data_IF_418228427264
#
_entry.id   IF_418228427264
#
_cell.length_a   1.000
_cell.length_b   1.000
_cell.length_c   1.000
_cell.angle_alpha   90.00
_cell.angle_beta   90.00
_cell.angle_gamma   90.00
#
_symmetry.space_group_name_H-M   'P 1'
#
loop_
_entity.id
_entity.type
_entity.pdbx_description
1 polymer ?
#
# COMPACT_ATOMS: atom_id res chain seq x y z
N UNK A 1 -73.99 16.77 -21.88
CA UNK A 1 -73.16 17.60 -21.32
C UNK A 1 -72.12 17.01 -21.52
N UNK A 2 -70.76 17.63 -21.07
CA UNK A 2 -69.49 17.15 -21.41
C UNK A 2 -69.37 15.88 -20.49
N UNK A 3 -68.24 15.32 -21.37
CA UNK A 3 -67.10 14.72 -22.13
C UNK A 3 -66.62 13.47 -22.07
N UNK A 4 -65.78 12.46 -23.26
CA UNK A 4 -65.13 11.52 -22.69
C UNK A 4 -64.06 11.44 -22.05
N UNK A 5 -63.97 9.95 -22.01
CA UNK A 5 -64.01 8.83 -22.05
C UNK A 5 -62.51 8.19 -22.75
N UNK A 6 -61.90 7.58 -22.00
CA UNK A 6 -60.98 6.49 -23.13
C UNK A 6 -59.85 6.30 -23.46
N UNK A 7 -58.98 5.91 -23.34
CA UNK A 7 -58.55 4.33 -22.52
C UNK A 7 -56.89 4.23 -22.13
N UNK A 8 -56.65 3.71 -21.58
CA UNK A 8 -55.75 2.36 -21.25
C UNK A 8 -54.63 2.24 -22.36
N UNK A 9 -53.43 2.09 -22.02
CA UNK A 9 -52.48 0.97 -22.36
C UNK A 9 -51.04 1.44 -21.48
N UNK A 10 -50.03 0.44 -21.67
CA UNK A 10 -48.87 0.38 -21.03
C UNK A 10 -47.75 -0.53 -21.97
N UNK A 11 -46.52 -0.51 -21.61
CA UNK A 11 -45.24 -1.79 -22.31
C UNK A 11 -44.60 -0.94 -23.60
N UNK A 12 -43.55 -1.15 -23.59
CA UNK A 12 -42.48 -1.59 -24.99
C UNK A 12 -41.55 -0.34 -25.94
N UNK A 13 -40.30 -0.57 -25.53
CA UNK A 13 -39.45 -0.26 -26.83
C UNK A 13 -39.05 0.87 -27.36
N UNK A 14 -38.33 1.43 -28.28
CA UNK A 14 -36.92 1.08 -27.77
C UNK A 14 -35.92 1.89 -28.67
N UNK A 15 -34.15 2.25 -28.55
CA UNK A 15 -33.29 2.42 -29.55
C UNK A 15 -33.86 3.49 -30.77
N UNK A 16 -33.00 4.85 -30.77
CA UNK A 16 -31.86 5.66 -31.47
C UNK A 16 -30.94 6.41 -30.56
N UNK A 17 -29.86 6.59 -31.19
CA UNK A 17 -29.07 5.66 -32.17
C UNK A 17 -27.41 6.94 -31.71
N UNK A 18 -26.67 6.69 -31.61
CA UNK A 18 -25.17 7.12 -32.35
C UNK A 18 -24.64 8.77 -32.31
N UNK A 19 -23.56 8.64 -32.05
CA UNK A 19 -22.89 10.00 -31.84
C UNK A 19 -22.17 10.65 -33.08
N UNK A 20 -21.25 11.67 -33.91
CA UNK A 20 -20.60 12.61 -32.48
C UNK A 20 -20.48 14.27 -32.83
N UNK A 21 -19.97 14.85 -31.86
CA UNK A 21 -19.31 16.12 -32.47
C UNK A 21 -19.82 17.63 -32.36
N UNK A 22 -19.15 18.47 -31.61
CA UNK A 22 -19.36 19.84 -31.64
C UNK A 22 -20.70 20.26 -31.20
N UNK A 23 -20.42 21.81 -30.40
CA UNK A 23 -19.24 22.32 -30.15
C UNK A 23 -19.26 23.28 -28.75
N UNK A 24 -18.61 24.32 -28.35
CA UNK A 24 -18.69 24.88 -26.78
C UNK A 24 -19.19 26.13 -27.28
N UNK A 25 -19.14 26.87 -26.32
CA UNK A 25 -19.94 27.94 -26.19
C UNK A 25 -21.46 28.24 -26.02
N UNK A 26 -21.62 28.06 -25.04
CA UNK A 26 -23.57 28.34 -24.13
C UNK A 26 -23.55 28.54 -23.08
N UNK A 27 -22.77 28.88 -22.30
CA UNK A 27 -23.16 29.11 -20.75
C UNK A 27 -22.13 30.00 -19.63
N UNK A 28 -21.90 31.05 -20.41
CA UNK A 28 -21.44 32.55 -20.33
C UNK A 28 -21.79 33.94 -20.11
N UNK A 29 -22.81 33.97 -19.59
CA UNK A 29 -23.67 34.77 -19.26
C UNK A 29 -24.98 35.19 -18.35
N UNK A 30 -24.48 35.00 -17.19
CA UNK A 30 -25.63 35.14 -15.31
C UNK A 30 -24.93 35.02 -14.40
N UNK A 31 -23.20 35.61 -14.32
CA UNK A 31 -22.86 35.50 -13.11
C UNK A 31 -23.34 37.29 -12.44
N UNK A 32 -22.87 37.87 -12.79
CA UNK A 32 -22.01 38.98 -12.78
C UNK A 32 -23.45 40.30 -12.37
N UNK A 33 -24.08 39.84 -12.05
CA UNK A 33 -25.59 40.58 -11.26
C UNK A 33 -25.36 40.32 -9.65
N UNK A 34 -24.86 39.51 -9.00
CA UNK A 34 -24.66 39.38 -7.71
C UNK A 34 -23.29 39.50 -6.50
N UNK A 35 -22.52 39.42 -7.63
CA UNK A 35 -21.02 39.64 -6.66
C UNK A 35 -19.91 40.57 -7.29
N UNK A 36 -20.18 41.74 -7.07
CA UNK A 36 -19.31 42.75 -7.38
C UNK A 36 -17.71 42.50 -7.47
N UNK A 37 -16.64 42.50 -8.17
CA UNK A 37 -15.31 42.49 -8.47
C UNK A 37 -14.66 41.97 -6.82
N UNK A 38 -13.91 41.26 -6.49
CA UNK A 38 -13.35 41.44 -5.87
C UNK A 38 -11.37 41.36 -6.40
N UNK A 39 -10.36 42.49 -5.81
CA UNK A 39 -9.58 42.51 -6.19
C UNK A 39 -8.30 41.06 -5.55
N UNK A 40 -7.24 41.02 -6.53
CA UNK A 40 -6.80 39.93 -5.92
C UNK A 40 -5.49 40.36 -4.66
N UNK A 41 -5.80 39.80 -3.78
CA UNK A 41 -5.29 40.24 -2.95
C UNK A 41 -3.93 38.80 -2.77
N UNK A 42 -2.72 39.74 -2.74
CA UNK A 42 -1.51 38.71 -2.48
C UNK A 42 -1.07 38.34 -0.78
N UNK A 43 -0.85 37.10 -0.54
CA UNK A 43 -0.13 36.45 0.19
C UNK A 43 0.95 36.00 0.46
N UNK A 44 2.23 36.21 1.04
CA UNK A 44 3.52 35.97 1.29
C UNK A 44 3.54 34.43 1.63
N UNK A 45 4.76 34.26 0.88
CA UNK A 45 5.39 32.86 1.33
C UNK A 45 6.34 32.83 2.67
N UNK A 46 5.71 31.88 3.72
CA UNK A 46 6.30 31.77 4.72
C UNK A 46 6.69 30.72 4.53
N UNK A 47 8.66 30.86 4.55
CA UNK A 47 9.32 29.82 4.50
C UNK A 47 9.68 29.21 6.39
N UNK A 48 9.35 28.10 6.30
CA UNK A 48 9.74 27.29 7.64
C UNK A 48 11.32 27.27 7.40
N UNK A 49 12.47 27.76 8.41
CA UNK A 49 13.33 27.84 8.65
C UNK A 49 13.65 27.37 10.14
N UNK A 50 14.08 26.83 10.78
CA UNK A 50 13.98 26.30 12.35
C UNK A 50 15.72 26.56 12.41
N UNK A 51 16.09 27.67 12.78
CA UNK A 51 17.54 28.15 13.54
C UNK A 51 17.37 28.51 14.29
N UNK A 52 18.33 28.09 15.58
CA UNK A 52 18.61 28.15 16.74
C UNK A 52 18.92 29.78 17.51
N UNK A 53 18.15 30.27 17.93
CA UNK A 53 18.22 31.58 18.86
C UNK A 53 17.48 32.31 19.74
N UNK A 54 18.08 32.04 21.11
CA UNK A 54 16.90 31.90 22.38
C UNK A 54 15.99 33.15 22.35
N UNK A 55 15.35 33.07 23.16
CA UNK A 55 14.00 34.47 23.33
C UNK A 55 14.67 35.04 24.22
N UNK A 56 14.56 36.58 24.17
CA UNK A 56 14.82 37.61 25.43
C UNK A 56 13.14 37.82 25.92
N UNK A 57 13.07 38.27 27.08
CA UNK A 57 11.63 38.40 27.42
C UNK A 57 11.53 40.05 27.10
N UNK A 58 10.08 40.77 27.85
CA UNK A 58 9.84 41.92 27.32
C UNK A 58 10.14 42.86 28.71
N UNK A 59 10.99 43.09 28.86
CA UNK A 59 12.13 43.97 29.94
C UNK A 59 13.63 44.43 29.43
N UNK A 60 14.40 43.84 28.65
CA UNK A 60 15.65 44.47 27.61
C UNK A 60 16.52 44.36 29.33
N UNK A 61 16.85 43.21 29.60
CA UNK A 61 17.78 43.15 30.96
C UNK A 61 18.97 41.89 30.20
N UNK A 62 19.87 41.71 30.40
CA UNK A 62 20.63 40.40 30.53
C UNK A 62 20.73 40.08 31.86
N UNK A 63 21.19 38.64 31.48
CA UNK A 63 21.19 38.09 32.54
C UNK A 63 22.93 36.69 32.59
N UNK A 64 24.19 36.91 33.03
CA UNK A 64 24.95 35.96 32.96
C UNK A 64 24.72 34.33 33.39
N UNK A 65 25.03 33.68 32.41
CA UNK A 65 25.63 32.30 32.74
C UNK A 65 26.16 31.56 34.42
N UNK A 66 25.55 30.73 35.26
CA UNK A 66 26.30 30.43 36.30
C UNK A 66 26.46 29.02 36.23
N UNK A 67 27.17 28.01 36.23
CA UNK A 67 27.73 26.78 35.95
C UNK A 67 27.06 25.89 37.02
N UNK A 68 26.85 24.53 36.73
CA UNK A 68 26.07 23.20 37.36
C UNK A 68 27.09 22.16 37.89
N UNK A 69 27.20 21.98 39.29
CA UNK A 69 28.36 20.73 39.71
C UNK A 69 27.47 19.81 40.91
N UNK A 70 27.53 19.08 40.90
CA UNK A 70 27.09 18.05 41.97
C UNK A 70 26.45 18.34 43.40
N UNK A 71 26.13 16.80 43.54
CA UNK A 71 25.53 17.01 44.88
C UNK A 71 24.48 17.62 46.00
N UNK A 72 23.43 16.97 46.48
CA UNK A 72 23.53 14.93 47.07
C UNK A 72 22.63 14.73 47.77
N UNK A 73 22.39 13.63 47.66
CA UNK A 73 21.87 12.99 48.95
C UNK A 73 20.21 13.64 49.54
N UNK A 74 19.30 13.04 49.92
CA UNK A 74 18.95 11.45 49.95
C UNK A 74 17.72 11.10 50.54
N UNK A 75 16.71 9.79 49.84
CA UNK A 75 15.85 8.58 50.24
C UNK A 75 14.83 8.91 51.73
N UNK A 76 13.67 8.74 51.03
CA UNK A 76 12.97 7.52 51.57
C UNK A 76 11.72 7.30 50.77
N UNK A 77 12.23 5.57 51.14
CA UNK A 77 11.03 4.60 51.05
C UNK A 77 9.40 4.57 50.57
N UNK A 78 8.64 3.70 50.10
CA UNK A 78 8.88 2.71 49.31
C UNK A 78 6.92 1.82 48.32
N UNK A 79 7.39 0.77 48.71
CA UNK A 79 7.72 0.26 47.22
C UNK A 79 6.80 -0.68 46.33
N UNK A 80 6.55 -0.87 45.39
CA UNK A 80 5.56 -2.18 44.27
C UNK A 80 6.93 -3.23 43.60
N UNK A 81 6.74 -4.38 43.64
CA UNK A 81 7.89 -4.93 43.65
C UNK A 81 7.16 -5.80 42.40
N UNK A 82 7.96 -6.17 41.29
CA UNK A 82 7.71 -7.38 40.46
C UNK A 82 8.75 -8.55 40.25
N UNK A 83 8.51 -9.99 40.82
CA UNK A 83 9.48 -11.06 40.70
C UNK A 83 10.19 -11.07 38.98
N UNK A 84 11.03 -11.32 39.63
CA UNK A 84 12.06 -12.04 38.05
C UNK A 84 12.18 -13.30 38.13
N UNK A 85 12.20 -13.78 37.18
CA UNK A 85 12.99 -15.55 36.61
C UNK A 85 14.06 -15.83 37.01
N UNK A 86 15.08 -16.57 37.94
CA UNK A 86 16.49 -17.15 37.70
C UNK A 86 16.20 -18.47 37.46
N UNK A 87 17.13 -18.60 36.60
CA UNK A 87 17.81 -20.41 36.01
C UNK A 87 18.65 -21.13 37.25
N UNK A 88 18.40 -22.26 37.24
CA UNK A 88 19.29 -23.47 37.85
C UNK A 88 18.87 -24.76 37.25
N UNK A 89 19.82 -26.04 37.35
CA UNK A 89 19.68 -26.81 36.93
C UNK A 89 19.90 -28.09 37.89
N UNK A 90 19.56 -29.21 37.49
CA UNK A 90 20.17 -30.52 37.97
C UNK A 90 19.49 -31.91 37.20
N UNK A 91 19.92 -32.77 37.89
CA UNK A 91 20.32 -34.28 37.66
C UNK A 91 19.52 -35.50 36.99
N UNK A 92 19.84 -36.35 36.44
CA UNK A 92 19.01 -37.59 36.54
C UNK A 92 19.19 -38.42 37.93
N UNK A 93 18.43 -39.64 37.37
CA UNK A 93 18.20 -40.94 38.71
C UNK A 93 17.21 -41.61 37.98
N UNK A 94 17.66 -42.99 38.53
CA UNK A 94 17.41 -44.27 37.40
C UNK A 94 16.11 -44.96 38.42
N UNK A 95 15.20 -45.71 37.51
CA UNK A 95 14.63 -46.72 37.81
C UNK A 95 13.62 -47.18 36.59
N UNK A 96 13.66 -47.78 35.73
CA UNK A 96 13.58 -49.57 35.72
C UNK A 96 12.27 -50.53 36.24
N UNK A 97 11.73 -50.67 35.51
CA UNK A 97 11.07 -52.66 35.03
C UNK A 97 10.97 -53.06 33.71
N UNK A 98 11.22 -54.56 33.65
CA UNK A 98 11.14 -55.01 32.67
C UNK A 98 9.90 -55.60 31.95
N UNK A 99 10.04 -56.57 30.91
CA UNK A 99 9.40 -57.65 30.48
C UNK A 99 8.63 -57.79 28.97
N UNK A 100 9.56 -57.95 27.87
CA UNK A 100 9.57 -58.88 26.84
C UNK A 100 8.45 -59.36 26.55
N UNK A 101 7.81 -59.38 25.36
CA UNK A 101 8.17 -60.21 24.37
C UNK A 101 7.44 -59.80 22.74
N UNK A 102 8.55 -60.53 21.34
CA UNK A 102 8.23 -60.41 20.22
C UNK A 102 8.01 -58.99 19.57
N UNK A 103 8.43 -59.11 18.08
CA UNK A 103 8.89 -60.25 17.55
C UNK A 103 8.35 -60.11 15.70
N UNK A 104 9.53 -59.48 15.48
CA UNK A 104 9.51 -59.67 13.49
C UNK A 104 9.99 -60.57 13.07
N UNK A 105 9.37 -61.35 11.91
CA UNK A 105 10.22 -61.70 10.61
C UNK A 105 10.44 -60.89 9.57
N UNK A 106 11.50 -60.82 8.90
CA UNK A 106 12.41 -60.54 7.39
C UNK A 106 11.82 -61.63 6.37
N UNK A 107 11.83 -61.48 5.02
CA UNK A 107 11.97 -62.33 3.99
C UNK A 107 12.44 -61.48 3.45
N UNK A 108 13.31 -61.61 2.69
CA UNK A 108 13.85 -61.81 1.14
C UNK A 108 13.41 -63.15 -0.03
N UNK A 109 14.00 -63.42 -0.74
CA UNK A 109 14.61 -63.04 -1.93
C UNK A 109 13.50 -63.65 -3.31
N UNK A 110 13.79 -63.28 -4.59
CA UNK A 110 15.34 -63.01 -5.22
C UNK A 110 15.41 -62.29 -6.83
N UNK A 111 16.20 -62.45 -7.39
CA UNK A 111 16.37 -61.82 -9.18
C UNK A 111 16.09 -62.82 -10.02
N UNK A 112 15.92 -62.11 -11.28
CA UNK A 112 16.46 -62.52 -12.51
C UNK A 112 16.71 -61.72 -13.82
N UNK A 113 17.90 -61.03 -13.91
CA UNK A 113 18.35 -61.55 -15.66
C UNK A 113 17.39 -61.02 -16.68
N UNK A 114 17.77 -60.33 -18.26
CA UNK A 114 18.97 -60.40 -19.08
C UNK A 114 19.62 -59.49 -19.19
N UNK A 115 20.95 -59.36 -20.05
CA UNK A 115 22.03 -58.86 -20.36
C UNK A 115 22.18 -59.31 -21.93
N UNK A 116 23.15 -58.03 -22.44
CA UNK A 116 23.99 -58.06 -23.97
C UNK A 116 22.82 -57.20 -24.85
N UNK A 117 23.56 -57.20 -26.37
CA UNK A 117 25.08 -56.73 -26.50
C UNK A 117 25.28 -55.87 -28.32
N UNK A 118 25.58 -54.55 -28.15
CA UNK A 118 26.56 -54.70 -29.45
C UNK A 118 26.13 -54.20 -30.53
N UNK A 119 27.00 -53.61 -31.47
CA UNK A 119 28.01 -53.41 -32.50
C UNK A 119 27.79 -52.64 -33.67
N UNK A 120 29.00 -51.44 -33.98
CA UNK A 120 29.52 -50.61 -35.01
C UNK A 120 28.64 -50.16 -36.42
N UNK A 121 28.73 -49.56 -36.49
CA UNK A 121 28.54 -48.74 -38.22
C UNK A 121 29.02 -47.44 -38.67
N UNK A 122 30.07 -46.74 -39.12
CA UNK A 122 30.57 -45.49 -39.66
C UNK A 122 30.34 -45.56 -40.90
N UNK A 123 29.24 -44.71 -41.57
CA UNK A 123 29.67 -43.45 -42.87
C UNK A 123 29.49 -42.42 -42.72
N UNK A 124 29.91 -41.08 -43.43
CA UNK A 124 30.58 -40.12 -43.44
C UNK A 124 28.06 -39.26 -44.59
N UNK A 125 28.17 -38.16 -43.54
CA UNK A 125 27.19 -37.25 -44.66
C UNK A 125 26.96 -36.06 -44.05
N UNK A 126 27.58 -35.10 -44.48
CA UNK A 126 27.36 -34.04 -43.96
C UNK A 126 26.14 -33.41 -44.90
N UNK A 127 25.27 -32.22 -44.03
CA UNK A 127 24.37 -31.36 -44.46
C UNK A 127 24.69 -29.98 -44.02
N UNK A 128 24.76 -28.84 -44.38
CA UNK A 128 24.76 -27.41 -44.36
C UNK A 128 24.28 -27.14 -42.65
N UNK A 129 24.41 -26.68 -41.86
CA UNK A 129 23.68 -25.40 -40.92
C UNK A 129 23.04 -24.26 -41.94
N UNK A 130 21.90 -24.39 -41.81
CA UNK A 130 21.85 -22.51 -42.11
C UNK A 130 21.53 -21.73 -40.85
N UNK A 131 22.19 -20.79 -41.31
CA UNK A 131 22.94 -20.15 -40.52
C UNK A 131 21.93 -19.20 -40.37
N UNK A 132 20.87 -19.06 -38.98
CA UNK A 132 20.06 -18.37 -38.24
C UNK A 132 20.86 -17.07 -38.43
N UNK A 133 20.81 -15.87 -38.69
CA UNK A 133 21.24 -14.96 -38.83
C UNK A 133 21.17 -14.12 -37.08
N UNK A 134 22.45 -14.14 -37.38
CA UNK A 134 22.88 -13.96 -35.20
C UNK A 134 21.71 -12.85 -34.64
N UNK A 135 21.20 -12.72 -34.13
CA UNK A 135 20.22 -11.67 -33.12
C UNK A 135 21.17 -11.59 -32.28
N UNK A 136 21.85 -10.71 -32.26
CA UNK A 136 23.24 -9.91 -31.47
C UNK A 136 22.02 -8.86 -30.33
N UNK A 137 22.04 -10.24 -29.67
CA UNK A 137 21.39 -9.53 -27.74
C UNK A 137 21.12 -8.01 -28.21
N UNK A 138 20.40 -7.26 -28.43
CA UNK A 138 19.74 -6.12 -27.48
C UNK A 138 20.49 -6.01 -25.90
N UNK A 139 21.41 -5.50 -25.50
CA UNK A 139 22.35 -5.44 -24.24
C UNK A 139 21.01 -4.27 -23.94
N UNK A 140 19.99 -4.89 -23.02
CA UNK A 140 19.79 -4.33 -21.71
C UNK A 140 20.56 -3.60 -20.83
N UNK A 141 20.63 -2.37 -21.14
CA UNK A 141 21.73 -1.37 -20.37
C UNK A 141 20.45 -0.99 -18.92
N UNK A 142 18.95 -1.36 -19.30
CA UNK A 142 18.55 -1.23 -18.35
C UNK A 142 18.57 -2.53 -17.24
N UNK A 143 19.48 -2.42 -15.97
CA UNK A 143 19.48 -3.37 -14.79
C UNK A 143 18.25 -3.92 -14.43
N UNK A 144 18.27 -4.51 -13.77
CA UNK A 144 17.03 -5.44 -13.38
C UNK A 144 16.89 -5.05 -11.90
N UNK A 145 15.64 -4.52 -11.04
CA UNK A 145 15.55 -4.01 -10.23
C UNK A 145 16.32 -4.92 -8.68
N UNK A 146 17.06 -4.75 -8.48
CA UNK A 146 17.66 -5.72 -7.05
C UNK A 146 18.04 -4.80 -5.79
N UNK A 147 17.81 -5.64 -4.72
CA UNK A 147 18.09 -5.57 -3.26
C UNK A 147 19.79 -4.75 -3.42
N UNK A 148 19.30 -3.79 -2.19
CA UNK A 148 21.15 -2.97 -2.43
C UNK A 148 21.14 -2.07 -3.61
N UNK A 149 19.79 -1.86 -4.52
CA UNK A 149 20.36 -1.38 -5.66
C UNK A 149 21.56 0.09 -5.54
N UNK A 150 21.07 0.99 -4.80
CA UNK A 150 22.29 2.12 -3.71
C UNK A 150 22.95 1.81 -3.27
N UNK A 151 23.51 0.87 -2.77
CA UNK A 151 24.63 0.43 -1.72
C UNK A 151 25.45 0.70 -2.24
N UNK A 152 26.77 1.17 -3.39
CA UNK A 152 27.61 2.19 -3.75
C UNK A 152 27.26 3.55 -4.14
N UNK A 153 25.95 3.74 -4.47
CA UNK A 153 25.84 5.50 -5.20
C UNK A 153 24.79 6.15 -4.01
N UNK A 154 24.45 5.49 -2.95
CA UNK A 154 23.85 6.87 -1.72
C UNK A 154 23.51 5.28 -0.52
N UNK A 155 24.91 5.30 -0.21
CA UNK A 155 24.74 3.17 0.71
C UNK A 155 23.40 4.00 2.02
N UNK A 156 23.57 4.88 2.12
CA UNK A 156 22.43 5.48 3.35
C UNK A 156 20.55 5.74 2.90
N UNK A 157 20.44 5.28 1.50
CA UNK A 157 19.27 5.87 0.82
C UNK A 157 17.93 5.35 2.13
N UNK A 158 18.36 4.17 2.74
CA UNK A 158 16.97 3.52 3.01
C UNK A 158 17.16 3.89 4.22
N UNK A 159 17.63 4.47 5.31
CA UNK A 159 18.49 5.03 6.45
C UNK A 159 17.60 5.90 6.64
N UNK A 160 17.53 6.95 5.33
CA UNK A 160 16.96 8.50 5.30
C UNK A 160 15.27 8.13 5.57
N UNK A 161 15.20 7.06 4.23
CA UNK A 161 13.61 6.71 4.16
C UNK A 161 13.03 6.36 5.91
N UNK A 162 13.47 5.71 6.57
CA UNK A 162 12.76 4.99 7.52
C UNK A 162 13.19 6.24 8.57
N UNK A 163 13.92 6.60 9.02
CA UNK A 163 14.51 8.18 9.87
C UNK A 163 12.93 8.69 9.58
N UNK A 164 12.97 9.15 8.56
CA UNK A 164 11.73 10.57 7.98
C UNK A 164 10.39 9.53 8.64
N UNK A 165 10.22 9.03 8.54
CA UNK A 165 8.92 7.91 8.31
C UNK A 165 8.91 7.48 10.02
N UNK A 166 9.68 7.20 10.73
CA UNK A 166 9.53 6.98 11.54
C UNK A 166 9.20 8.75 12.63
N UNK A 167 9.87 9.38 12.42
CA UNK A 167 9.64 10.56 12.99
C UNK A 167 8.37 11.38 12.13
N UNK A 168 7.94 10.94 11.24
CA UNK A 168 6.38 11.70 11.01
C UNK A 168 5.65 10.81 11.58
N UNK A 169 5.35 9.24 11.55
CA UNK A 169 4.51 8.38 12.38
C UNK A 169 4.33 8.71 13.94
N UNK A 170 5.38 9.12 14.98
CA UNK A 170 5.68 9.40 15.83
C UNK A 170 4.63 10.75 16.45
N UNK A 171 4.73 11.86 15.24
CA UNK A 171 4.12 13.14 15.08
C UNK A 171 2.23 12.71 14.55
N UNK A 172 2.34 11.79 13.73
CA UNK A 172 0.39 11.23 13.44
C UNK A 172 0.62 9.82 13.20
N UNK A 173 0.17 8.96 13.95
CA UNK A 173 0.13 7.47 13.57
C UNK A 173 -0.35 7.15 12.38
N UNK A 174 -1.17 7.98 11.93
CA UNK A 174 -1.40 7.37 10.92
C UNK A 174 -0.37 7.33 9.52
N UNK A 175 0.77 8.08 9.75
CA UNK A 175 1.29 7.72 8.28
C UNK A 175 2.02 7.06 7.72
N UNK A 176 1.94 5.68 8.00
CA UNK A 176 2.36 4.38 7.84
C UNK A 176 1.13 3.65 7.28
N UNK A 177 -0.06 4.19 7.12
CA UNK A 177 -1.16 3.28 6.36
C UNK A 177 -1.51 4.54 5.41
N UNK A 178 -1.15 5.83 5.38
CA UNK A 178 -1.19 6.83 4.32
C UNK A 178 0.15 6.40 2.81
N UNK A 179 1.00 6.64 3.76
CA UNK A 179 2.64 5.90 2.80
C UNK A 179 2.07 4.15 2.04
N UNK A 180 1.96 3.58 2.67
CA UNK A 180 1.33 2.52 2.27
C UNK A 180 0.32 2.37 1.14
N UNK A 181 -0.93 3.27 1.34
CA UNK A 181 -1.97 3.45 0.25
C UNK A 181 -1.14 4.16 -1.02
N UNK A 182 -0.27 5.42 -0.85
CA UNK A 182 0.20 5.96 -1.41
C UNK A 182 0.70 5.15 -2.73
N UNK A 183 1.76 4.14 -2.25
CA UNK A 183 2.28 2.74 -2.80
C UNK A 183 1.42 2.08 -3.68
N UNK A 184 0.60 1.14 -3.44
CA UNK A 184 -0.83 0.86 -3.62
C UNK A 184 -1.19 1.95 -4.86
N UNK A 185 -1.65 2.92 -4.88
CA UNK A 185 -2.55 3.55 -5.92
C UNK A 185 -1.38 4.33 -6.84
N UNK A 186 -0.17 4.56 -6.41
CA UNK A 186 0.53 4.55 -7.93
C UNK A 186 1.00 3.20 -8.49
N UNK A 187 1.13 2.31 -8.01
CA UNK A 187 1.71 0.96 -8.71
C UNK A 187 0.18 0.42 -9.82
N UNK A 188 -1.03 0.79 -9.33
CA UNK A 188 -2.39 0.27 -10.20
C UNK A 188 -2.81 1.19 -11.00
N UNK A 189 -2.03 2.20 -11.63
CA UNK A 189 -2.68 3.49 -12.30
C UNK A 189 -1.84 2.90 -13.74
N UNK A 190 -0.47 3.57 -13.63
CA UNK A 190 0.19 2.88 -14.91
C UNK A 190 1.40 2.47 -14.33
N UNK A 191 1.72 1.86 -13.51
CA UNK A 191 2.75 1.15 -12.59
C UNK A 191 3.91 1.91 -11.66
N UNK A 192 4.65 1.19 -11.11
CA UNK A 192 5.08 1.78 -9.66
C UNK A 192 6.30 2.90 -10.75
N UNK A 193 5.88 3.78 -11.18
CA UNK A 193 6.83 4.93 -11.44
C UNK A 193 6.68 6.19 -10.84
N UNK A 194 6.28 6.06 -9.63
CA UNK A 194 5.76 7.53 -9.28
C UNK A 194 5.28 8.49 -9.83
N UNK A 195 4.32 8.29 -10.91
CA UNK A 195 3.08 9.02 -11.55
C UNK A 195 2.40 9.96 -10.70
N UNK A 196 1.63 9.23 -9.79
CA UNK A 196 0.81 9.55 -8.55
C UNK A 196 1.19 10.77 -8.10
N UNK A 197 2.88 10.94 -7.61
CA UNK A 197 3.22 12.32 -6.99
C UNK A 197 3.55 13.34 -8.09
N UNK A 198 3.18 13.69 -8.80
CA UNK A 198 3.11 14.93 -10.26
C UNK A 198 1.96 15.67 -9.50
N UNK A 199 2.33 16.86 -9.11
CA UNK A 199 1.18 17.87 -9.27
C UNK A 199 0.84 18.36 -10.27
N UNK A 200 1.50 18.29 -11.59
CA UNK A 200 1.65 19.09 -12.90
C UNK A 200 2.50 18.04 -14.02
N UNK A 201 2.05 17.89 -15.38
CA UNK A 201 2.92 17.72 -16.35
C UNK A 201 3.36 18.56 -17.46
N UNK A 202 4.13 18.48 -18.09
CA UNK A 202 4.08 19.18 -19.55
C UNK A 202 3.38 19.11 -20.14
N UNK A 203 2.52 18.33 -20.55
CA UNK A 203 0.88 18.20 -21.01
C UNK A 203 0.32 18.96 -20.95
N UNK A 204 -0.04 19.80 -19.56
CA UNK A 204 -0.95 20.83 -19.21
C UNK A 204 -2.52 19.94 -18.72
N UNK A 205 -2.40 18.21 -18.76
CA UNK A 205 -3.18 17.67 -18.52
C UNK A 205 -3.53 18.03 -16.62
N UNK A 206 -4.74 17.26 -16.03
CA UNK A 206 -4.89 17.41 -14.92
C UNK A 206 -3.79 15.84 -14.50
N UNK A 207 -3.23 15.81 -13.55
CA UNK A 207 -2.48 14.85 -12.87
C UNK A 207 -3.33 13.62 -12.00
N UNK A 208 -3.31 12.17 -12.14
CA UNK A 208 -3.95 11.35 -11.10
C UNK A 208 -4.49 11.85 -10.21
N UNK A 209 -3.38 12.74 -9.38
CA UNK A 209 -3.55 13.22 -7.74
C UNK A 209 -4.94 13.77 -7.52
N UNK A 210 -5.90 14.79 -8.63
CA UNK A 210 -6.48 15.67 -8.45
C UNK A 210 -7.85 14.35 -8.75
N UNK A 211 -7.96 13.38 -9.11
CA UNK A 211 -8.80 12.62 -9.68
C UNK A 211 -10.19 12.78 -8.23
N UNK A 212 -11.29 11.92 -8.52
CA UNK A 212 -12.13 11.64 -7.33
C UNK A 212 -11.89 10.98 -6.29
N UNK A 213 -11.08 9.99 -7.37
CA UNK A 213 -10.65 8.82 -6.09
C UNK A 213 -9.34 9.11 -5.03
N UNK A 214 -8.63 9.93 -5.60
CA UNK A 214 -7.14 10.26 -4.90
C UNK A 214 -7.34 11.69 -4.16
N UNK A 215 -8.41 12.67 -4.56
CA UNK A 215 -8.58 14.09 -4.40
C UNK A 215 -9.38 14.34 -2.59
N UNK A 216 -7.80 14.31 -1.97
CA UNK A 216 -8.66 14.51 -0.14
C UNK A 216 -8.80 13.06 0.28
N UNK A 217 -8.40 12.18 -0.64
CA UNK A 217 -8.60 10.43 0.19
C UNK A 217 -6.81 10.06 0.72
N UNK A 218 -5.77 10.81 -0.32
CA UNK A 218 -4.46 10.41 0.06
C UNK A 218 -3.89 11.22 0.89
N UNK A 219 -2.72 10.71 1.59
CA UNK A 219 -1.89 11.86 2.53
C UNK A 219 -0.35 10.90 2.66
N UNK A 220 0.38 11.51 3.07
CA UNK A 220 2.18 11.67 3.44
C UNK A 220 2.65 11.92 2.36
N UNK A 221 2.38 13.04 0.57
CA UNK A 221 3.03 13.37 0.11
C UNK A 221 4.29 14.11 0.57
N UNK A 222 3.48 15.11 1.41
CA UNK A 222 4.81 15.76 2.31
C UNK A 222 5.95 15.12 3.50
N UNK A 223 5.32 13.61 3.66
CA UNK A 223 6.48 13.02 3.92
C UNK A 223 7.59 12.70 3.08
N UNK A 224 7.10 12.09 2.16
CA UNK A 224 7.52 12.11 0.63
C UNK A 224 9.09 12.21 -0.03
N UNK A 225 8.01 14.00 0.00
CA UNK A 225 8.79 15.35 -0.06
C UNK A 225 9.90 15.46 1.15
N UNK A 226 9.72 15.22 2.24
CA UNK A 226 11.04 15.36 2.87
C UNK A 226 11.93 14.50 3.21
N UNK A 227 11.68 13.29 2.82
CA UNK A 227 12.45 12.24 2.53
C UNK A 227 13.32 12.87 1.35
N UNK A 228 12.73 12.57 0.25
CA UNK A 228 13.53 13.16 -1.16
C UNK A 228 14.39 14.31 -0.84
N UNK A 229 14.03 15.36 -0.08
CA UNK A 229 14.32 16.64 0.25
C UNK A 229 15.75 16.12 1.31
N UNK A 230 16.25 15.56 1.61
CA UNK A 230 17.12 14.86 2.76
C UNK A 230 18.49 14.05 1.42
N UNK A 231 17.57 12.86 0.86
CA UNK A 231 18.01 12.15 0.09
C UNK A 231 18.87 13.31 -1.11
N UNK A 232 18.67 14.05 -2.07
CA UNK A 232 19.15 15.09 -2.55
C UNK A 232 20.33 16.20 -2.12
N UNK A 233 20.01 15.83 -0.86
CA UNK A 233 21.33 16.61 0.32
C UNK A 233 22.58 15.72 0.00
N UNK A 234 22.29 13.99 0.23
CA UNK A 234 23.74 13.52 0.68
C UNK A 234 24.11 12.73 -0.76
N UNK A 235 23.28 12.59 -1.77
CA UNK A 235 22.61 12.19 -3.06
C UNK A 235 22.10 12.48 -4.26
N UNK A 236 22.63 13.49 -4.41
CA UNK A 236 22.03 14.42 -5.45
C UNK A 236 21.78 13.27 -6.53
N UNK A 237 20.34 13.66 -7.38
CA UNK A 237 19.76 13.27 -8.56
C UNK A 237 19.85 11.55 -8.81
N UNK A 238 20.29 10.68 -7.08
CA UNK A 238 20.67 9.34 -7.16
C UNK A 238 19.17 8.35 -7.10
N UNK A 239 18.29 8.73 -6.34
CA UNK A 239 17.41 7.57 -5.80
C UNK A 239 16.24 8.16 -6.49
N UNK A 240 15.53 7.40 -7.02
CA UNK A 240 14.13 7.72 -7.59
C UNK A 240 12.90 8.21 -6.08
N UNK A 241 11.96 8.82 -6.85
CA UNK A 241 11.10 8.86 -6.28
C UNK A 241 9.92 7.27 -5.86
N UNK A 242 9.69 6.65 -7.15
CA UNK A 242 9.37 5.30 -7.47
C UNK A 242 10.08 4.61 -6.08
N UNK A 243 11.52 4.40 -6.42
CA UNK A 243 11.80 4.01 -4.95
C UNK A 243 11.91 4.12 -3.73
N UNK A 244 11.58 5.90 -3.36
CA UNK A 244 11.11 6.50 -2.06
C UNK A 244 9.80 5.64 -1.48
N UNK A 245 8.58 5.47 -2.72
CA UNK A 245 7.74 4.86 -2.39
C UNK A 245 7.70 3.75 -1.84
N UNK A 246 8.33 2.77 -2.71
CA UNK A 246 8.32 1.43 -2.42
C UNK A 246 9.46 0.84 -0.91
N UNK A 247 10.43 1.23 -0.75
CA UNK A 247 10.90 2.07 0.45
C UNK A 247 10.06 2.58 2.08
N UNK A 248 9.49 3.69 1.62
CA UNK A 248 8.44 4.40 2.40
C UNK A 248 7.29 3.15 2.69
N UNK A 249 7.18 2.14 1.94
CA UNK A 249 5.68 1.57 2.05
C UNK A 249 5.98 -0.06 3.48
N UNK A 250 7.67 -0.30 2.94
CA UNK A 250 8.26 -1.29 3.74
C UNK A 250 8.51 -0.62 4.78
N UNK A 251 8.82 0.45 5.26
CA UNK A 251 9.26 1.41 6.49
C UNK A 251 7.88 1.22 7.52
N UNK A 252 6.80 1.87 7.18
CA UNK A 252 5.56 2.12 7.11
C UNK A 252 5.13 0.34 7.73
N UNK A 253 4.90 -0.68 6.83
CA UNK A 253 4.19 -1.62 7.51
C UNK A 253 5.33 -1.73 8.85
N UNK A 254 6.78 -2.02 8.42
CA UNK A 254 7.53 -2.52 9.86
C UNK A 254 7.10 -1.61 11.20
N UNK A 255 6.79 -0.11 10.91
CA UNK A 255 6.44 0.73 12.22
C UNK A 255 5.07 0.17 12.83
N UNK A 256 4.26 -0.33 11.95
CA UNK A 256 3.04 -0.99 12.63
C UNK A 256 3.08 -2.50 13.19
N UNK A 257 4.29 -3.19 12.55
CA UNK A 257 4.49 -4.31 13.13
C UNK A 257 4.78 -5.39 12.57
N UNK A 258 4.88 -5.35 11.48
CA UNK A 258 5.46 -6.15 10.31
C UNK A 258 7.45 -6.81 10.92
N UNK A 259 7.34 -7.66 10.48
CA UNK A 259 9.54 -7.91 10.36
C UNK A 259 9.78 -7.38 9.39
N UNK A 260 10.89 -6.75 9.40
CA UNK A 260 11.34 -6.22 8.48
C UNK A 260 11.97 -7.12 7.02
N UNK A 261 11.83 -6.54 5.86
CA UNK A 261 12.05 -7.38 4.86
C UNK A 261 12.42 -6.61 3.83
N UNK A 262 13.53 -7.51 2.57
CA UNK A 262 14.38 -6.18 1.97
C UNK A 262 13.50 -5.97 0.25
N UNK A 263 13.42 -4.54 -0.02
CA UNK A 263 13.08 -4.08 -1.26
C UNK A 263 13.90 -4.34 -2.14
N UNK A 264 13.59 -4.43 -3.31
CA UNK A 264 14.28 -4.50 -4.45
C UNK A 264 13.72 -2.85 -5.36
N UNK A 265 15.09 -2.46 -5.71
CA UNK A 265 14.73 -1.36 -6.23
C UNK A 265 16.03 -1.15 -7.46
N UNK A 266 16.12 0.74 -7.78
CA UNK A 266 16.16 0.44 -9.51
C UNK A 266 14.77 1.13 -10.12
N UNK A 267 13.98 1.46 -9.61
CA UNK A 267 12.47 1.97 -10.37
C UNK A 267 13.11 3.40 -10.97
N UNK A 268 12.21 4.20 -11.97
CA UNK A 268 12.53 5.53 -12.23
C UNK A 268 11.13 5.97 -12.50
N UNK A 269 11.65 7.49 -12.52
CA UNK A 269 10.33 8.39 -12.12
C UNK A 269 9.46 8.44 -13.83
N UNK A 270 7.94 8.53 -13.50
CA UNK A 270 7.29 9.00 -15.21
C UNK A 270 7.59 10.14 -15.07
N UNK A 271 7.15 10.33 -16.68
CA UNK A 271 7.01 11.79 -16.86
C UNK A 271 5.64 12.29 -17.33
N UNK A 272 4.89 11.64 -16.87
CA UNK A 272 3.28 11.55 -17.60
C UNK A 272 2.66 11.05 -15.82
N UNK A 273 1.27 11.74 -15.69
CA UNK A 273 0.27 11.20 -15.09
C UNK A 273 -0.95 11.91 -15.29
N UNK A 274 -2.22 11.24 -15.42
CA UNK A 274 -3.55 11.71 -16.13
C UNK A 274 -4.32 11.68 -15.05
N UNK A 275 -5.78 12.40 -14.82
CA UNK A 275 -6.92 11.75 -14.20
C UNK A 275 -7.31 10.74 -15.19
N UNK A 276 -7.52 11.05 -16.31
CA UNK A 276 -8.05 10.14 -17.16
C UNK A 276 -8.12 8.36 -16.68
N UNK A 277 -6.46 8.11 -16.50
CA UNK A 277 -5.97 7.04 -16.61
C UNK A 277 -6.29 6.47 -14.81
N UNK A 278 -7.11 7.25 -13.93
CA UNK A 278 -7.53 6.48 -12.53
C UNK A 278 -8.94 6.16 -13.03
N UNK A 279 -8.76 4.73 -13.11
CA UNK A 279 -10.13 3.99 -13.51
C UNK A 279 -10.87 3.11 -12.68
N UNK A 280 -11.99 2.57 -12.88
CA UNK A 280 -12.51 1.98 -11.45
C UNK A 280 -11.78 0.16 -12.01
N UNK A 281 -11.50 -0.04 -13.26
CA UNK A 281 -10.76 -1.12 -13.37
C UNK A 281 -8.77 -1.11 -13.14
N UNK A 282 -8.74 0.13 -12.49
CA UNK A 282 -7.42 0.31 -11.99
C UNK A 282 -7.46 0.17 -10.43
N UNK A 283 -7.94 1.20 -10.09
CA UNK A 283 -8.53 1.00 -8.36
C UNK A 283 -10.09 1.13 -8.26
N UNK A 284 -9.89 0.06 -7.44
CA UNK A 284 -11.57 -0.91 -6.96
C UNK A 284 -11.77 -0.13 -6.06
N UNK A 285 -13.34 0.09 -5.91
CA UNK A 285 -14.04 0.91 -5.07
C UNK A 285 -14.48 0.15 -3.71
N UNK A 286 -14.61 0.83 -2.68
CA UNK A 286 -14.97 -0.01 -1.64
C UNK A 286 -16.96 -0.39 -1.50
N UNK A 287 -17.34 -0.40 -2.73
CA UNK A 287 -18.87 -1.06 -3.02
C UNK A 287 -18.39 -2.49 -4.16
N UNK A 288 -17.70 -1.98 -4.60
CA UNK A 288 -17.08 -3.57 -5.60
C UNK A 288 -17.38 -4.81 -5.54
N UNK A 289 -17.67 -5.52 -6.83
CA UNK A 289 -17.75 -7.40 -5.94
C UNK A 289 -16.11 -7.73 -6.40
N UNK A 290 -16.41 -9.17 -5.75
CA UNK A 290 -15.11 -9.78 -5.76
C UNK A 290 -14.17 -10.10 -7.18
N UNK A 291 -15.25 -10.23 -8.47
CA UNK A 291 -15.02 -10.33 -10.02
C UNK A 291 -14.30 -9.05 -9.96
N UNK A 292 -14.67 -7.72 -9.75
CA UNK A 292 -14.25 -6.57 -10.29
C UNK A 292 -12.73 -6.75 -9.23
N UNK A 293 -12.56 -6.64 -8.32
CA UNK A 293 -11.70 -6.73 -7.67
C UNK A 293 -10.24 -7.76 -7.88
N UNK A 294 -10.53 -8.85 -8.36
CA UNK A 294 -10.19 -9.70 -8.90
C UNK A 294 -9.63 -9.16 -10.41
N UNK A 295 -10.95 -8.85 -11.10
CA UNK A 295 -9.78 -8.25 -12.26
C UNK A 295 -9.08 -7.12 -12.48
N UNK A 296 -8.96 -6.59 -11.25
CA UNK A 296 -8.18 -5.30 -11.39
C UNK A 296 -6.58 -5.98 -10.93
N UNK A 297 -6.77 -6.73 -9.87
CA UNK A 297 -5.22 -7.52 -9.39
C UNK A 297 -4.89 -8.41 -10.59
N UNK A 298 -5.73 -9.62 -10.88
CA UNK A 298 -5.38 -10.02 -12.34
C UNK A 298 -4.63 -9.47 -13.47
N UNK A 299 -5.18 -8.17 -13.48
CA UNK A 299 -4.74 -7.43 -14.49
C UNK A 299 -3.38 -6.50 -14.33
N UNK A 300 -2.58 -6.57 -12.85
CA UNK A 300 -1.79 -6.16 -13.03
C UNK A 300 -0.81 -7.27 -12.33
N UNK A 301 -1.02 -8.54 -13.11
CA UNK A 301 -0.34 -9.81 -12.40
C UNK A 301 -0.75 -10.51 -11.47
N UNK A 302 -1.30 -9.83 -10.22
CA UNK A 302 -1.21 -10.74 -8.95
C UNK A 302 -2.25 -11.73 -9.29
N UNK A 303 -1.78 -12.36 -8.26
CA UNK A 303 -2.63 -13.47 -8.04
C UNK A 303 -4.32 -13.34 -6.99
N UNK A 304 -5.67 -13.95 -6.90
CA UNK A 304 -6.05 -14.03 -5.49
C UNK A 304 -5.50 -14.00 -4.18
N UNK A 305 -4.65 -14.69 -4.28
CA UNK A 305 -3.99 -15.33 -2.92
C UNK A 305 -3.15 -13.79 -2.52
N UNK A 306 -2.46 -12.50 -3.59
CA UNK A 306 -2.13 -11.85 -3.37
C UNK A 306 -3.37 -10.91 -3.19
N UNK A 307 -3.88 -10.65 -3.61
CA UNK A 307 -5.11 -9.63 -3.84
C UNK A 307 -5.83 -10.13 -2.25
N UNK A 308 -6.31 -11.01 -1.55
CA UNK A 308 -6.07 -11.19 0.15
C UNK A 308 -5.38 -10.90 0.49
N UNK A 309 -3.89 -11.02 0.73
CA UNK A 309 -3.01 -11.12 1.07
C UNK A 309 -2.69 -9.21 1.55
N UNK A 310 -2.82 -8.85 0.54
CA UNK A 310 -3.00 -7.26 0.06
C UNK A 310 -4.09 -6.56 0.75
N UNK A 311 -5.42 -6.87 0.86
CA UNK A 311 -6.41 -6.62 1.51
C UNK A 311 -6.02 -5.98 2.90
N UNK A 312 -5.54 -7.23 3.11
CA UNK A 312 -5.23 -6.89 4.51
C UNK A 312 -3.86 -5.82 5.36
N UNK A 313 -3.44 -5.21 4.35
CA UNK A 313 -3.22 -3.78 4.09
C UNK A 313 -4.21 -2.89 5.11
N UNK A 314 -5.34 -2.92 4.90
CA UNK A 314 -6.46 -2.39 5.61
C UNK A 314 -6.58 -2.79 7.26
N UNK A 315 -5.59 -3.65 7.79
CA UNK A 315 -5.92 -3.87 9.45
C UNK A 315 -5.22 -2.38 9.96
N UNK A 316 -4.39 -1.49 9.23
CA UNK A 316 -4.09 -0.30 9.70
C UNK A 316 -4.83 1.39 8.76
N UNK A 317 -5.36 2.22 10.23
CA UNK A 317 -5.41 3.30 9.47
C UNK A 317 -7.16 3.15 8.93
N UNK A 318 -7.64 4.02 8.41
CA UNK A 318 -8.84 4.83 8.49
C UNK A 318 -9.83 5.10 7.21
N UNK A 319 -10.89 4.91 7.26
CA UNK A 319 -11.87 5.39 5.85
C UNK A 319 -12.84 6.48 6.25
N UNK A 320 -13.22 7.22 5.12
CA UNK A 320 -14.35 8.42 5.44
C UNK A 320 -15.11 8.13 5.41
N UNK A 321 -16.51 9.10 5.73
CA UNK A 321 -17.54 8.42 5.84
C UNK A 321 -18.40 8.08 4.15
N UNK A 322 -17.97 8.56 3.07
CA UNK A 322 -18.94 8.07 1.99
C UNK A 322 -18.38 7.34 1.43
N UNK A 323 -17.11 6.08 1.82
CA UNK A 323 -16.84 5.25 1.62
C UNK A 323 -18.02 4.02 2.00
N UNK A 324 -18.38 3.67 2.94
CA UNK A 324 -19.37 2.77 3.80
C UNK A 324 -20.78 3.32 4.50
N UNK A 325 -20.60 4.99 5.06
CA UNK A 325 -22.10 4.99 5.32
C UNK A 325 -23.35 4.98 4.75
N UNK A 326 -23.11 4.57 3.30
CA UNK A 326 -24.36 4.16 2.91
C UNK A 326 -24.97 3.00 2.94
N UNK A 327 -24.25 1.93 3.62
CA UNK A 327 -24.57 0.61 3.89
C UNK A 327 -25.74 0.57 4.86
N UNK A 328 -25.50 0.90 6.05
CA UNK A 328 -26.88 1.84 7.06
C UNK A 328 -27.86 1.75 6.04
N UNK A 329 -28.15 2.30 4.95
CA UNK A 329 -29.03 2.70 4.63
C UNK A 329 -29.35 1.57 3.16
N UNK A 330 -28.68 0.31 2.61
CA UNK A 330 -29.16 -1.09 2.27
C UNK A 330 -30.14 -1.61 2.53
N UNK A 331 -31.21 -1.80 1.75
CA UNK A 331 -32.41 -2.85 2.14
C UNK A 331 -31.18 -4.78 2.45
N UNK A 332 -31.64 -5.49 3.69
CA UNK A 332 -30.63 -6.40 3.40
C UNK A 332 -29.19 -6.34 3.51
N UNK A 333 -28.64 -5.21 4.57
CA UNK A 333 -26.98 -5.10 4.71
C UNK A 333 -26.92 -5.87 5.90
N UNK A 334 -25.92 -6.62 5.76
CA UNK A 334 -25.87 -7.81 6.83
C UNK A 334 -24.87 -7.04 7.70
N UNK A 335 -24.58 -6.05 8.06
CA UNK A 335 -24.40 -5.01 8.46
C UNK A 335 -24.05 -5.48 10.46
N UNK A 336 -23.00 -5.88 11.05
CA UNK A 336 -23.26 -5.91 12.91
C UNK A 336 -24.22 -5.07 12.94
N UNK A 337 -25.05 -4.96 14.03
CA UNK A 337 -25.88 -3.94 14.90
C UNK A 337 -24.91 -2.68 15.79
N UNK A 338 -23.81 -3.21 16.28
CA UNK A 338 -23.24 -2.21 16.62
C UNK A 338 -22.21 -1.22 15.95
N UNK A 339 -21.76 -1.90 14.77
CA UNK A 339 -21.22 -1.47 13.68
C UNK A 339 -22.21 -0.33 12.81
N UNK A 340 -23.70 -1.09 12.76
CA UNK A 340 -24.03 -0.46 12.29
C UNK A 340 -24.91 1.05 13.05
N UNK A 341 -25.07 0.77 14.35
CA UNK A 341 -24.90 2.20 15.76
C UNK A 341 -23.70 2.98 15.36
N UNK A 342 -22.61 2.47 15.28
CA UNK A 342 -21.18 3.32 15.17
C UNK A 342 -21.02 3.96 13.85
N UNK A 343 -21.26 3.44 12.92
CA UNK A 343 -21.37 4.40 11.55
C UNK A 343 -22.46 5.54 11.59
N UNK A 344 -24.10 4.72 11.95
CA UNK A 344 -24.82 6.04 11.74
C UNK A 344 -24.67 7.38 13.72
N UNK A 345 -23.49 6.85 14.45
CA UNK A 345 -23.25 7.64 15.39
C UNK A 345 -22.35 8.85 14.45
N UNK A 346 -21.30 8.60 13.77
CA UNK A 346 -20.02 9.11 13.52
C UNK A 346 -20.18 9.99 12.44
N UNK A 347 -20.84 9.59 11.16
CA UNK A 347 -21.72 9.89 9.78
C UNK A 347 -22.40 10.85 9.91
N UNK A 348 -22.98 11.15 11.17
CA UNK A 348 -24.38 12.12 11.39
C UNK A 348 -23.50 13.93 10.86
N UNK A 349 -22.16 14.02 10.88
CA UNK A 349 -21.76 15.07 10.85
C UNK A 349 -21.80 15.94 9.64
N UNK A 350 -22.25 17.16 9.41
CA UNK A 350 -22.86 17.89 8.42
C UNK A 350 -21.75 18.26 7.35
N UNK A 351 -20.61 18.18 7.59
CA UNK A 351 -19.10 17.76 6.84
C UNK A 351 -18.50 16.73 5.85
N UNK A 352 -19.66 15.57 6.15
CA UNK A 352 -19.15 14.29 5.00
C UNK A 352 -17.55 13.79 5.25
N UNK A 353 -16.53 14.35 5.66
CA UNK A 353 -14.98 13.91 5.82
C UNK A 353 -15.05 13.57 7.44
N UNK A 354 -16.01 13.29 8.27
CA UNK A 354 -15.21 12.01 9.23
C UNK A 354 -14.74 10.62 8.75
N UNK A 355 -13.86 10.30 9.77
CA UNK A 355 -13.41 9.16 9.89
C UNK A 355 -13.87 7.35 10.61
N UNK A 356 -13.66 6.45 10.39
CA UNK A 356 -13.66 5.45 11.20
C UNK A 356 -12.13 4.70 11.38
N UNK A 357 -11.49 4.34 12.09
CA UNK A 357 -10.65 2.85 11.90
C UNK A 357 -11.00 1.96 10.97
N UNK A 358 -10.45 1.46 9.86
CA UNK A 358 -11.07 0.25 9.03
C UNK A 358 -11.10 -0.71 9.61
N UNK A 359 -10.11 -1.06 10.75
CA UNK A 359 -10.04 -2.10 11.93
C UNK A 359 -10.43 -1.28 13.40
N UNK A 360 -11.13 -1.89 13.84
CA UNK A 360 -11.77 -0.83 14.87
C UNK A 360 -11.70 -1.71 16.38
N UNK A 361 -10.29 -2.59 15.88
CA UNK A 361 -9.94 -3.01 16.99
C UNK A 361 -8.19 -2.76 17.30
N UNK A 362 -7.80 -2.58 16.19
CA UNK A 362 -6.39 -2.67 16.50
C UNK A 362 -5.64 -1.20 14.93
N UNK A 363 -6.34 -0.57 14.82
CA UNK A 363 -5.85 0.90 14.00
C UNK A 363 -5.07 1.61 13.45
N UNK A 364 -3.77 1.26 14.32
CA UNK A 364 -2.44 1.39 13.85
C UNK A 364 -1.10 0.26 14.00
N UNK A 365 -2.12 -1.00 14.42
CA UNK A 365 -0.73 -2.52 14.87
C UNK A 365 -1.18 -3.19 13.23
N UNK A 366 -0.55 -3.68 12.75
CA UNK A 366 -1.31 -4.24 11.69
C UNK A 366 -0.91 -5.56 12.34
N UNK A 367 -2.06 -6.53 11.82
CA UNK A 367 -2.26 -7.73 12.70
C UNK A 367 -3.39 -8.37 12.09
N UNK A 368 -3.87 -9.72 12.51
CA UNK A 368 -4.99 -10.42 11.91
C UNK A 368 -6.44 -9.99 12.27
N UNK A 369 -6.71 -8.98 13.91
CA UNK A 369 -7.41 -8.98 14.04
C UNK A 369 -8.96 -8.15 12.89
N UNK A 370 -8.22 -7.54 11.82
CA UNK A 370 -8.83 -7.23 10.46
C UNK A 370 -9.48 -8.91 9.84
N UNK A 371 -8.79 -9.65 9.40
CA UNK A 371 -9.35 -10.94 9.18
C UNK A 371 -10.35 -11.81 10.22
N UNK A 372 -10.13 -11.33 11.63
CA UNK A 372 -11.21 -11.88 12.21
C UNK A 372 -12.62 -10.68 11.90
N UNK A 373 -12.22 -9.95 12.22
CA UNK A 373 -13.63 -8.90 12.45
C UNK A 373 -14.09 -8.86 11.02
N UNK A 374 -13.59 -9.08 9.43
CA UNK A 374 -14.30 -9.97 8.34
C UNK A 374 -15.38 -11.13 8.83
N UNK A 375 -14.73 -11.96 10.02
CA UNK A 375 -15.17 -13.38 9.83
C UNK A 375 -16.29 -13.27 10.88
N UNK A 376 -16.71 -11.92 11.83
CA UNK A 376 -17.27 -11.30 12.98
C UNK A 376 -18.40 -10.81 12.04
N UNK A 377 -18.41 -10.57 10.92
CA UNK A 377 -19.34 -9.62 10.06
C UNK A 377 -19.42 -8.52 10.13
N UNK A 378 -18.46 -7.33 10.59
CA UNK A 378 -17.90 -6.09 11.33
C UNK A 378 -16.87 -5.51 10.14
N UNK A 379 -16.09 -6.41 8.98
CA UNK A 379 -15.43 -5.63 8.11
C UNK A 379 -16.30 -4.07 7.68
N UNK A 380 -15.76 -2.66 7.76
CA UNK A 380 -16.37 -1.45 7.89
C UNK A 380 -16.38 -1.27 5.68
N UNK A 381 -16.03 -1.34 5.12
CA UNK A 381 -15.77 -1.69 3.61
C UNK A 381 -16.91 -2.91 3.49
N UNK A 382 -17.75 -2.43 2.18
CA UNK A 382 -18.13 -3.83 1.80
C UNK A 382 -17.53 -4.47 0.78
N UNK A 383 -16.56 -3.80 0.03
CA UNK A 383 -15.52 -4.86 -0.82
C UNK A 383 -14.77 -5.81 0.57
N UNK A 384 -14.67 -5.56 1.40
CA UNK A 384 -13.68 -6.19 2.56
C UNK A 384 -14.34 -7.03 3.25
N UNK A 385 -15.64 -7.14 3.79
CA UNK A 385 -16.94 -7.87 4.47
C UNK A 385 -17.18 -8.88 3.02
N UNK A 386 -17.06 -8.76 1.79
CA UNK A 386 -17.39 -9.65 0.61
C UNK A 386 -16.02 -10.33 0.29
N UNK A 387 -14.88 -10.49 0.54
CA UNK A 387 -13.38 -10.87 0.79
C UNK A 387 -14.11 -12.53 2.00
N UNK A 388 -14.66 -12.43 2.61
CA UNK A 388 -14.89 -13.30 3.92
C UNK A 388 -16.26 -13.92 3.72
N UNK A 389 -16.80 -13.58 2.55
CA UNK A 389 -18.43 -14.26 1.95
C UNK A 389 -17.81 -14.98 1.07
N UNK A 390 -17.03 -14.59 -0.02
CA UNK A 390 -17.07 -15.17 -1.60
C UNK A 390 -16.55 -16.57 -0.97
N UNK A 391 -17.01 -17.46 -1.70
CA UNK A 391 -16.14 -18.53 -1.79
C UNK A 391 -15.01 -19.49 -2.56
N UNK A 392 -14.84 -18.17 -2.96
CA UNK A 392 -12.72 -18.17 -3.80
C UNK A 392 -11.81 -17.56 -2.58
N UNK A 393 -12.66 -16.79 -2.01
CA UNK A 393 -11.65 -16.43 -0.88
C UNK A 393 -11.52 -16.33 0.54
N UNK A 394 -13.11 -16.90 0.67
CA UNK A 394 -13.37 -17.01 2.40
C UNK A 394 -12.54 -18.14 2.84
N UNK A 395 -12.51 -18.95 2.65
CA UNK A 395 -11.52 -19.92 3.26
C UNK A 395 -9.82 -19.68 3.38
N UNK A 396 -9.09 -18.76 2.09
CA UNK A 396 -7.98 -18.26 2.76
C UNK A 396 -8.30 -16.29 3.49
N UNK A 397 -8.91 -16.25 3.94
CA UNK A 397 -9.18 -14.79 5.25
C UNK A 397 -9.60 -15.94 6.58
N UNK A 398 -10.19 -17.20 6.56
CA UNK A 398 -10.28 -18.15 7.68
C UNK A 398 -8.46 -18.52 7.90
N UNK A 399 -7.66 -18.76 6.73
CA UNK A 399 -6.78 -19.23 7.14
C UNK A 399 -5.65 -18.42 7.71
N UNK A 400 -5.94 -16.97 7.10
CA UNK A 400 -5.01 -15.85 8.08
C UNK A 400 -5.42 -15.37 9.02
N UNK A 401 -6.75 -15.42 9.23
CA UNK A 401 -7.37 -15.03 10.62
C UNK A 401 -6.75 -15.96 11.73
N UNK A 402 -6.46 -16.84 11.68
CA UNK A 402 -6.23 -18.45 12.39
C UNK A 402 -4.52 -18.06 12.72
N UNK A 403 -4.12 -17.66 11.88
CA UNK A 403 -2.47 -17.87 11.48
C UNK A 403 -1.54 -16.25 11.02
N UNK A 404 -1.16 -15.45 11.87
CA UNK A 404 -0.83 -14.17 11.82
C UNK A 404 0.83 -14.66 11.10
N UNK A 405 1.43 -15.59 11.52
CA UNK A 405 3.04 -15.47 11.21
C UNK A 405 3.08 -15.91 9.41
N UNK A 406 2.09 -16.85 9.05
CA UNK A 406 2.03 -17.32 7.69
C UNK A 406 1.24 -16.34 6.78
N UNK A 407 0.62 -15.09 7.56
CA UNK A 407 0.21 -13.76 6.73
C UNK A 407 1.33 -12.89 6.52
N UNK A 408 1.42 -13.02 7.59
CA UNK A 408 3.54 -12.22 7.69
C UNK A 408 4.30 -12.54 6.95
N UNK A 409 4.58 -14.22 7.01
CA UNK A 409 5.13 -14.57 5.40
C UNK A 409 4.72 -14.08 4.22
N UNK A 410 3.64 -13.68 3.71
CA UNK A 410 3.08 -13.60 2.27
C UNK A 410 3.00 -12.18 2.28
N UNK A 411 2.64 -11.46 3.30
CA UNK A 411 2.72 -10.13 2.91
C UNK A 411 4.07 -9.47 2.18
N UNK A 412 5.25 -9.46 2.33
CA UNK A 412 6.64 -9.10 1.80
C UNK A 412 6.47 -9.49 0.86
N UNK A 413 6.07 -10.99 0.39
CA UNK A 413 6.31 -11.71 -1.14
C UNK A 413 5.09 -10.89 -1.76
N UNK A 414 3.66 -10.67 -1.71
CA UNK A 414 2.66 -10.23 -2.14
C UNK A 414 3.31 -8.44 -2.74
N UNK A 415 3.69 -7.87 -1.17
CA UNK A 415 4.13 -6.56 -1.31
C UNK A 415 5.74 -6.09 -2.94
N UNK A 416 6.34 -7.16 -2.93
CA UNK A 416 7.15 -6.90 -3.51
C UNK A 416 6.88 -7.65 -5.26
N UNK A 417 5.76 -8.23 -5.18
CA UNK A 417 5.52 -8.56 -6.31
C UNK A 417 4.23 -7.34 -6.86
N UNK A 418 3.31 -6.75 -6.01
CA UNK A 418 3.36 -5.16 -6.13
C UNK A 418 3.91 -4.45 -6.70
N UNK A 419 4.79 -4.19 -6.01
CA UNK A 419 5.84 -3.36 -6.17
C UNK A 419 6.95 -3.55 -7.20
N UNK A 420 6.62 -4.27 -8.21
CA UNK A 420 7.24 -4.62 -9.68
C UNK A 420 6.28 -4.26 -10.77
N UNK A 421 5.01 -4.19 -10.72
CA UNK A 421 3.81 -3.75 -11.55
C UNK A 421 4.35 -2.55 -12.37
N UNK A 422 4.86 -2.85 -13.80
CA UNK A 422 4.70 -1.82 -14.98
C UNK A 422 5.91 -1.02 -14.99
N UNK A 423 7.41 -0.86 -13.81
CA UNK A 423 8.61 -0.35 -13.50
C UNK A 423 9.15 0.14 -14.65
N UNK A 424 9.20 1.72 -14.81
CA UNK A 424 10.37 1.84 -15.66
C UNK A 424 11.97 1.77 -14.61
N UNK A 425 12.79 1.32 -15.79
CA UNK A 425 14.24 1.00 -15.86
C UNK A 425 15.20 1.35 -16.39
N UNK A 426 16.31 1.67 -16.01
CA UNK A 426 17.76 2.28 -16.55
C UNK A 426 17.76 3.71 -17.16
N UNK A 427 17.26 3.62 -18.84
CA UNK A 427 17.05 4.69 -19.85
C UNK A 427 15.43 5.10 -19.56
N UNK A 428 14.44 4.29 -19.42
CA UNK A 428 13.46 4.65 -19.50
C UNK A 428 12.95 5.79 -17.85
N UNK A 429 11.91 6.65 -18.45
CA UNK A 429 11.41 7.89 -17.48
C UNK A 429 13.40 8.51 -16.75
N UNK A 430 12.47 8.65 -15.85
CA UNK A 430 13.83 10.33 -15.00
C UNK A 430 14.50 9.68 -13.25
N UNK A 431 14.81 10.22 -12.80
CA UNK A 431 15.27 10.49 -11.62
C UNK A 431 15.35 12.51 -11.24
N UNK A 432 13.84 11.94 -10.65
CA UNK A 432 13.36 13.58 -10.21
C UNK A 432 14.01 13.94 -8.99
N UNK A 433 14.57 15.57 -9.06
CA UNK A 433 15.01 16.12 -7.88
C UNK A 433 14.04 16.42 -6.84
N UNK A 434 12.10 16.40 -7.43
CA UNK A 434 11.47 16.77 -6.41
C UNK A 434 10.12 16.24 -6.88
N UNK A 435 9.95 14.98 -6.34
CA UNK A 435 8.57 14.48 -6.83
C UNK A 435 7.49 14.53 -7.34
N UNK A 436 7.31 16.51 -6.76
CA UNK A 436 6.10 16.61 -7.86
C UNK A 436 6.19 17.33 -8.73
N UNK A 437 7.14 17.00 -9.51
CA UNK A 437 7.74 17.57 -10.57
C UNK A 437 8.41 17.07 -11.63
N UNK A 438 8.75 17.03 -13.03
CA UNK A 438 9.35 17.02 -14.13
C UNK A 438 10.50 17.64 -13.87
N UNK A 439 11.71 17.19 -13.91
CA UNK A 439 13.15 18.32 -13.67
C UNK A 439 13.07 19.28 -14.58
#
# INVERSE_FOLDING_TARGET
MKGGARNIAAILILCLVIAPSASASFWGDLGDIIFGPKEPQSMPSKRYVKDFTGGSDLNGKEIPKSDTKNEGIGNEDSPYTAPGFESSSREKGDSNYDWIHGGRPRNEEPDKHDERDSVYGWIHGERPRNEEPDKQGERDEDGPLRVGFYQETCPRAEEFVKQVISEASKNSPGIPAGILRLHLHDCFVTGCDASLLLDKTPSGEKTEKVSPVNSGSLRGFEVIDEVKTQLEKECPCTVSCADVLAFGARDSLNISGLPSYEVPAGRRDSLSSREADVTAANIPGPQDSIDAITKAFTEKGLTVEDMVVLTGGHSIGVAQCPNFAYRVRQPNSELDPRLNADIRSVCRGVNGKATMPIDSITEYRLDVEFYKTLLDKKGLLESDQKLAEDPRTSDLVRSLADDQDGWFDKLPKSMIRMGKIQVLSGQQGEIRKQCRFVN
#
